data_IF_953905246373
#
_entry.id   IF_953905246373
#
_cell.length_a   1.000
_cell.length_b   1.000
_cell.length_c   1.000
_cell.angle_alpha   90.00
_cell.angle_beta   90.00
_cell.angle_gamma   90.00
#
_symmetry.space_group_name_H-M   'P 1'
#
loop_
_entity.id
_entity.type
_entity.pdbx_description
1 polymer ?
#
# COMPACT_ATOMS: atom_id res chain seq x y z
N UNK A 1 -56.02 37.43 -72.19
CA UNK A 1 -55.48 38.49 -72.96
C UNK A 1 -54.14 38.45 -72.26
N UNK A 2 -52.93 38.10 -72.88
CA UNK A 2 -51.33 37.93 -72.46
C UNK A 2 -50.53 37.31 -71.35
N UNK A 3 -49.81 36.46 -71.70
CA UNK A 3 -48.84 36.48 -70.64
C UNK A 3 -47.43 37.81 -71.27
N UNK A 4 -46.38 37.68 -70.59
CA UNK A 4 -45.40 36.82 -70.74
C UNK A 4 -44.28 37.08 -69.65
N UNK A 5 -43.67 35.58 -68.84
CA UNK A 5 -42.48 35.56 -69.21
C UNK A 5 -41.02 36.50 -68.18
N UNK A 6 -40.86 36.25 -67.24
CA UNK A 6 -39.41 35.92 -67.21
C UNK A 6 -38.76 34.86 -66.43
N UNK A 7 -38.01 34.12 -66.85
CA UNK A 7 -37.25 32.97 -66.34
C UNK A 7 -35.73 34.08 -65.90
N UNK A 8 -35.63 33.87 -64.27
CA UNK A 8 -34.27 33.86 -64.04
C UNK A 8 -33.82 32.49 -63.06
N UNK A 9 -33.05 32.37 -63.94
CA UNK A 9 -32.50 30.87 -63.25
C UNK A 9 -31.23 31.81 -62.45
N UNK A 10 -31.55 31.40 -61.00
CA UNK A 10 -29.84 31.52 -60.65
C UNK A 10 -29.78 30.28 -59.64
N UNK A 11 -28.65 29.07 -61.07
CA UNK A 11 -27.87 28.42 -60.26
C UNK A 11 -27.25 29.00 -58.92
N UNK A 12 -27.42 28.59 -57.78
CA UNK A 12 -26.86 28.73 -56.17
C UNK A 12 -25.78 27.42 -56.15
N UNK A 13 -24.61 27.13 -56.86
CA UNK A 13 -23.71 25.95 -56.44
C UNK A 13 -23.58 25.93 -54.92
N UNK A 14 -23.63 25.25 -54.53
CA UNK A 14 -23.79 24.99 -52.79
C UNK A 14 -22.09 25.08 -52.68
N UNK A 15 -21.23 25.77 -52.24
CA UNK A 15 -19.78 25.41 -51.85
C UNK A 15 -19.91 24.23 -50.79
N UNK A 16 -19.46 23.27 -51.28
CA UNK A 16 -19.49 22.02 -50.39
C UNK A 16 -17.92 22.39 -49.13
N UNK A 17 -18.31 23.00 -48.38
CA UNK A 17 -17.14 23.52 -47.21
C UNK A 17 -16.72 21.65 -46.43
N UNK A 18 -15.83 21.29 -47.23
CA UNK A 18 -14.96 20.17 -46.15
C UNK A 18 -14.65 20.83 -44.80
N UNK A 19 -15.55 20.50 -43.33
CA UNK A 19 -15.14 20.93 -42.50
C UNK A 19 -14.27 19.76 -41.96
N UNK A 20 -12.68 20.02 -42.46
CA UNK A 20 -11.54 19.33 -41.53
C UNK A 20 -11.99 18.77 -40.16
N UNK A 21 -12.15 18.45 -39.47
CA UNK A 21 -12.45 18.51 -37.84
C UNK A 21 -11.28 17.50 -37.81
N UNK A 22 -10.14 18.05 -37.28
CA UNK A 22 -8.86 17.60 -36.11
C UNK A 22 -9.94 17.60 -34.85
N UNK A 23 -9.79 15.76 -35.45
CA UNK A 23 -9.92 15.28 -33.84
C UNK A 23 -8.72 14.84 -32.90
N UNK A 24 -8.62 16.23 -32.45
CA UNK A 24 -7.64 15.98 -31.26
C UNK A 24 -7.64 14.74 -30.37
N UNK A 25 -7.60 13.66 -30.62
CA UNK A 25 -7.55 12.97 -29.73
C UNK A 25 -6.47 13.06 -28.30
N UNK A 26 -7.66 13.27 -27.85
CA UNK A 26 -7.36 13.61 -26.24
C UNK A 26 -6.67 12.19 -25.62
N UNK A 27 -5.43 11.85 -25.23
CA UNK A 27 -4.86 10.49 -25.05
C UNK A 27 -5.31 11.06 -23.66
N UNK A 28 -6.25 10.47 -22.94
CA UNK A 28 -6.42 10.08 -21.73
C UNK A 28 -5.47 9.24 -20.87
N UNK A 29 -4.01 9.89 -20.23
CA UNK A 29 -3.42 8.65 -19.82
C UNK A 29 -3.99 8.37 -18.49
N UNK A 30 -4.21 7.28 -18.75
CA UNK A 30 -4.70 6.52 -17.88
C UNK A 30 -3.66 6.07 -16.50
N UNK A 31 -3.66 6.71 -15.20
CA UNK A 31 -3.12 6.43 -14.38
C UNK A 31 -2.84 5.58 -13.87
N UNK A 32 -2.10 4.13 -14.60
CA UNK A 32 -2.30 2.96 -13.81
C UNK A 32 -1.95 3.08 -12.02
N UNK A 33 -2.78 3.02 -11.38
CA UNK A 33 -3.07 3.21 -9.97
C UNK A 33 -2.07 1.62 -10.03
N UNK A 34 -1.02 1.55 -9.37
CA UNK A 34 -0.17 0.47 -8.83
C UNK A 34 -0.79 -0.14 -7.82
N UNK A 35 -1.30 -1.10 -7.64
CA UNK A 35 -1.47 -1.53 -6.55
C UNK A 35 -0.38 -2.04 -5.85
N UNK A 36 -0.47 -1.11 -5.01
CA UNK A 36 -0.08 -1.59 -3.84
C UNK A 36 -0.39 -3.06 -2.94
N UNK A 37 0.51 -3.97 -3.35
CA UNK A 37 -0.30 -5.35 -2.30
C UNK A 37 1.02 -4.70 -1.03
N UNK A 38 0.14 -5.13 0.10
CA UNK A 38 0.74 -4.74 1.60
C UNK A 38 1.58 -5.89 1.59
N UNK A 39 2.53 -6.03 2.35
CA UNK A 39 3.79 -7.14 2.54
C UNK A 39 3.03 -7.78 3.30
N UNK A 40 3.88 -9.35 3.01
CA UNK A 40 3.25 -9.97 4.53
C UNK A 40 3.83 -10.20 5.77
N UNK A 41 3.03 -10.51 6.65
CA UNK A 41 4.12 -10.29 8.42
C UNK A 41 5.34 -11.26 8.08
N UNK A 42 5.57 -11.96 7.46
CA UNK A 42 6.76 -13.08 7.14
C UNK A 42 7.68 -11.98 6.50
N UNK A 43 7.37 -11.25 5.60
CA UNK A 43 7.98 -10.38 4.80
C UNK A 43 8.06 -8.68 5.26
N UNK A 44 7.57 -8.31 6.16
CA UNK A 44 7.99 -7.39 7.05
C UNK A 44 9.18 -8.06 8.58
N UNK A 45 8.79 -9.27 8.56
CA UNK A 45 9.83 -9.38 9.99
C UNK A 45 11.13 -9.79 8.95
N UNK A 46 10.96 -10.52 8.20
CA UNK A 46 12.53 -10.07 7.26
C UNK A 46 13.07 -8.79 6.71
N UNK A 47 12.28 -7.95 6.16
CA UNK A 47 12.92 -7.07 5.93
C UNK A 47 13.03 -5.86 6.89
N UNK A 48 12.55 -6.10 8.24
CA UNK A 48 12.49 -4.70 9.52
C UNK A 48 12.65 -5.74 10.67
N UNK A 49 12.04 -6.22 10.93
CA UNK A 49 12.10 -7.16 12.23
C UNK A 49 13.57 -7.75 12.60
N UNK A 50 13.39 -8.47 11.88
CA UNK A 50 14.66 -9.62 12.02
C UNK A 50 15.82 -9.04 12.22
N UNK A 51 16.25 -7.26 12.19
CA UNK A 51 17.39 -6.80 12.94
C UNK A 51 17.89 -6.88 13.99
N UNK A 52 16.56 -6.74 15.02
CA UNK A 52 16.93 -7.17 16.45
C UNK A 52 16.32 -8.10 17.08
N UNK A 53 15.16 -8.48 16.40
CA UNK A 53 14.67 -10.06 16.48
C UNK A 53 14.99 -11.49 15.94
N UNK A 54 15.82 -11.25 15.36
CA UNK A 54 17.08 -12.88 15.00
C UNK A 54 17.63 -12.93 15.93
N UNK A 55 17.58 -14.14 16.40
CA UNK A 55 18.77 -14.94 17.16
C UNK A 55 20.27 -14.71 17.31
N UNK A 56 20.57 -14.04 18.47
CA UNK A 56 20.19 -14.71 20.28
C UNK A 56 19.00 -13.26 20.30
N UNK A 57 18.94 -12.27 19.51
CA UNK A 57 18.18 -11.07 20.10
C UNK A 57 19.43 -9.93 20.02
N UNK A 58 18.46 -8.86 19.68
CA UNK A 58 20.01 -7.69 20.26
C UNK A 58 19.03 -6.60 20.95
N UNK A 59 19.62 -5.88 22.11
CA UNK A 59 19.30 -5.12 22.57
C UNK A 59 18.12 -5.13 23.87
N UNK A 60 17.96 -6.51 24.17
CA UNK A 60 16.85 -6.61 24.88
C UNK A 60 15.73 -7.66 24.28
N UNK A 61 15.68 -7.62 22.83
CA UNK A 61 14.67 -8.15 22.11
C UNK A 61 14.57 -9.29 21.95
N UNK A 62 13.27 -10.08 22.22
CA UNK A 62 13.17 -11.66 22.26
C UNK A 62 13.24 -11.89 20.84
N UNK A 63 14.38 -13.06 20.75
CA UNK A 63 14.51 -14.14 19.72
C UNK A 63 13.37 -14.41 19.14
N UNK A 64 13.72 -14.71 17.87
CA UNK A 64 11.84 -15.19 16.67
C UNK A 64 12.41 -16.99 17.01
N UNK A 65 11.19 -17.23 17.60
CA UNK A 65 11.45 -18.73 18.13
C UNK A 65 11.87 -19.13 19.88
N UNK A 66 12.30 -17.69 20.45
CA UNK A 66 12.72 -18.16 21.60
C UNK A 66 11.09 -17.81 22.49
N UNK A 67 10.62 -19.07 22.88
CA UNK A 67 9.82 -19.57 23.31
C UNK A 67 9.41 -18.80 25.21
N UNK A 68 10.59 -18.69 25.77
CA UNK A 68 11.40 -18.93 26.93
C UNK A 68 11.09 -16.94 27.13
N UNK A 69 12.06 -16.61 26.30
CA UNK A 69 11.41 -14.79 26.29
C UNK A 69 10.43 -14.55 25.99
N UNK A 70 9.56 -14.72 25.22
CA UNK A 70 8.35 -14.23 24.19
C UNK A 70 6.98 -14.83 25.37
N UNK A 71 7.33 -15.74 26.28
CA UNK A 71 6.08 -15.88 27.20
C UNK A 71 5.68 -15.08 28.23
N UNK A 72 6.17 -14.47 28.88
CA UNK A 72 5.97 -13.36 29.70
C UNK A 72 5.25 -12.08 28.72
N UNK A 73 6.01 -11.99 27.76
CA UNK A 73 5.69 -10.80 26.67
C UNK A 73 3.98 -11.12 25.89
N UNK A 74 3.58 -12.49 25.88
CA UNK A 74 2.94 -13.07 25.21
C UNK A 74 1.39 -13.13 26.27
N UNK A 75 2.01 -13.22 27.89
CA UNK A 75 1.33 -13.54 28.44
C UNK A 75 0.63 -11.68 28.76
N UNK A 76 0.83 -10.67 28.47
CA UNK A 76 0.15 -9.38 28.51
C UNK A 76 -0.58 -9.67 27.55
N UNK A 77 -0.85 -10.26 26.39
CA UNK A 77 -1.93 -9.86 25.44
C UNK A 77 -1.65 -9.68 24.19
N UNK A 78 -2.48 -10.26 23.22
CA UNK A 78 -1.31 -8.62 21.57
C UNK A 78 -1.85 -7.72 21.69
N UNK A 79 -2.98 -7.23 22.15
CA UNK A 79 -3.07 -5.96 22.13
C UNK A 79 -2.26 -4.82 22.61
N UNK A 80 -1.43 -5.72 24.08
CA UNK A 80 -0.18 -5.07 24.62
C UNK A 80 1.19 -4.93 23.42
N UNK A 81 1.18 -6.18 23.15
CA UNK A 81 2.07 -6.47 21.64
C UNK A 81 2.19 -5.53 20.69
N UNK A 82 1.01 -5.04 20.13
CA UNK A 82 0.64 -4.80 19.17
C UNK A 82 0.62 -2.91 19.27
N UNK A 83 0.57 -2.45 20.33
CA UNK A 83 0.70 -1.27 21.19
C UNK A 83 1.94 -0.62 20.80
N UNK A 84 3.18 -1.74 21.68
CA UNK A 84 4.63 -1.91 21.61
C UNK A 84 5.10 -1.61 20.47
N UNK A 85 4.91 -2.29 19.13
CA UNK A 85 5.14 -2.14 17.95
C UNK A 85 5.09 -1.26 17.44
N UNK A 86 3.40 -0.56 17.37
CA UNK A 86 3.13 0.37 16.78
C UNK A 86 3.42 1.95 17.34
N UNK A 87 3.60 2.10 18.48
CA UNK A 87 4.35 2.91 19.30
C UNK A 87 5.72 3.46 20.10
N UNK A 88 6.20 2.05 19.80
CA UNK A 88 7.33 1.81 20.60
C UNK A 88 7.15 1.40 21.85
N UNK A 89 8.18 0.91 22.43
CA UNK A 89 8.36 0.70 23.81
C UNK A 89 9.47 0.77 24.43
N UNK A 90 10.26 0.73 25.75
CA UNK A 90 11.26 1.38 26.71
C UNK A 90 11.02 0.39 27.99
N UNK A 91 11.18 -1.07 27.44
CA UNK A 91 11.35 -1.77 29.17
C UNK A 91 12.99 -1.63 29.80
N UNK A 92 12.68 -2.59 30.50
CA UNK A 92 13.51 -2.78 31.62
C UNK A 92 15.18 -3.08 31.09
N UNK A 93 15.12 -4.20 29.59
CA UNK A 93 15.87 -4.82 28.86
C UNK A 93 16.46 -4.43 27.84
N UNK A 94 15.41 -3.55 27.20
CA UNK A 94 15.82 -2.53 26.13
C UNK A 94 14.68 -1.21 25.34
N UNK A 95 14.85 -1.04 24.14
CA UNK A 95 14.49 -0.34 23.35
C UNK A 95 13.56 -0.75 22.24
N UNK A 96 12.67 -1.00 22.32
CA UNK A 96 11.57 -1.12 20.79
C UNK A 96 11.40 0.37 20.14
N UNK A 97 12.04 0.87 18.72
CA UNK A 97 11.25 1.98 18.59
C UNK A 97 10.43 1.72 17.68
N UNK A 98 9.30 2.34 17.44
CA UNK A 98 8.15 2.77 16.92
C UNK A 98 8.37 2.44 15.52
N UNK A 99 7.49 0.89 14.71
CA UNK A 99 7.65 0.14 14.10
C UNK A 99 8.91 -0.46 13.12
N UNK A 100 9.75 -0.44 14.11
CA UNK A 100 11.32 -1.05 14.13
C UNK A 100 11.47 0.16 13.69
N UNK A 101 11.74 1.57 13.37
CA UNK A 101 12.43 3.02 12.55
C UNK A 101 11.32 2.51 10.98
N UNK A 102 10.10 2.01 10.78
CA UNK A 102 9.56 1.72 9.16
C UNK A 102 8.21 2.31 9.56
N UNK A 103 8.16 4.11 9.29
CA UNK A 103 6.90 4.15 9.75
C UNK A 103 6.20 4.67 8.38
N UNK A 104 7.19 4.07 7.41
CA UNK A 104 6.21 4.41 6.28
C UNK A 104 5.48 2.78 6.08
N UNK A 105 5.29 2.19 6.82
CA UNK A 105 4.72 0.79 6.78
C UNK A 105 3.21 1.16 7.36
N UNK A 106 2.21 0.63 7.06
CA UNK A 106 0.40 0.69 7.88
C UNK A 106 0.89 -0.27 9.21
N UNK A 107 -0.04 0.05 9.93
CA UNK A 107 -0.23 -0.33 10.95
C UNK A 107 -0.90 -2.16 10.84
N UNK A 108 -1.20 -2.49 9.56
CA UNK A 108 -1.54 -3.45 9.44
C UNK A 108 -0.52 -4.73 8.89
N UNK A 109 0.56 -4.29 8.14
CA UNK A 109 1.79 -4.61 8.14
C UNK A 109 2.54 -5.14 9.21
N UNK A 110 2.72 -4.00 10.53
CA UNK A 110 3.31 -4.31 11.40
C UNK A 110 2.29 -4.91 12.30
N UNK A 111 1.31 -4.99 12.27
CA UNK A 111 0.01 -5.94 13.31
C UNK A 111 0.35 -7.50 12.44
N UNK A 112 0.67 -7.70 11.27
CA UNK A 112 0.74 -9.12 10.34
C UNK A 112 2.73 -9.36 11.06
N UNK A 113 3.39 -8.45 10.89
CA UNK A 113 4.49 -8.98 11.25
C UNK A 113 4.59 -9.69 13.17
N UNK A 114 3.72 -9.02 13.99
CA UNK A 114 4.04 -9.55 15.18
C UNK A 114 3.20 -10.83 15.29
N UNK A 115 2.35 -10.89 14.57
CA UNK A 115 1.06 -12.17 14.66
C UNK A 115 2.30 -13.12 13.94
N UNK A 116 2.97 -13.57 13.10
CA UNK A 116 3.91 -14.10 12.34
C UNK A 116 5.10 -14.42 13.59
N UNK A 117 5.44 -13.46 14.26
CA UNK A 117 6.52 -13.84 15.26
C UNK A 117 5.70 -14.80 16.30
N UNK A 118 4.43 -14.34 16.52
CA UNK A 118 4.41 -15.06 17.57
C UNK A 118 3.80 -16.88 17.54
N UNK A 119 3.01 -16.69 16.24
CA UNK A 119 2.86 -17.92 15.55
C UNK A 119 4.46 -18.89 15.55
N UNK A 120 5.23 -18.19 15.56
CA UNK A 120 6.71 -18.94 15.52
C UNK A 120 7.09 -19.28 16.77
N UNK A 121 6.71 -19.12 17.84
CA UNK A 121 6.83 -19.37 19.45
C UNK A 121 5.61 -20.52 19.58
N UNK A 122 4.49 -20.89 18.67
CA UNK A 122 3.75 -21.87 19.31
C UNK A 122 3.97 -23.00 18.15
N UNK A 123 4.61 -22.88 17.12
CA UNK A 123 5.44 -24.21 16.56
C UNK A 123 6.53 -24.69 17.05
N UNK A 124 7.28 -24.30 18.38
CA UNK A 124 8.04 -24.98 18.68
C UNK A 124 7.80 -25.74 20.10
N UNK A 125 6.28 -25.99 20.57
CA UNK A 125 6.11 -26.51 21.83
C UNK A 125 5.19 -28.00 21.00
#
# INVERSE_FOLDING_TARGET
>A
MRAPDHQSSNSIIPILGILTGVVLGQATLAASEELVVPLTGEQVYNNVCIACHSPPGIGGAPALGDAQAWAPRIAQGMDTLIEHALNGFTGDTGVMPKKGERVDLSDGEIIGAIEYMVEQVADQE
#
